data_IF_149871506591
#
_entry.id   IF_149871506591
#
_cell.length_a   1.000
_cell.length_b   1.000
_cell.length_c   1.000
_cell.angle_alpha   90.00
_cell.angle_beta   90.00
_cell.angle_gamma   90.00
#
_symmetry.space_group_name_H-M   'P 1'
#
loop_
_entity.id
_entity.type
_entity.pdbx_description
1 polymer ?
#
# COMPACT_ATOMS: atom_id res chain seq x y z
N UNK A 1 -19.82 -4.97 -13.04
CA UNK A 1 -19.57 -3.63 -11.61
C UNK A 1 -20.68 -2.59 -12.12
N UNK A 2 -21.49 -1.93 -11.46
CA UNK A 2 -21.84 -0.76 -11.14
C UNK A 2 -21.36 0.20 -10.64
N UNK A 3 -21.47 1.65 -10.84
CA UNK A 3 -20.49 2.44 -10.14
C UNK A 3 -21.34 2.65 -8.73
N UNK A 4 -22.24 2.83 -8.41
CA UNK A 4 -22.74 2.63 -6.40
C UNK A 4 -21.96 1.28 -6.14
N UNK A 5 -22.16 0.49 -6.77
CA UNK A 5 -20.87 -1.41 -6.20
C UNK A 5 -19.35 -0.75 -6.23
N UNK A 6 -19.06 0.27 -7.09
CA UNK A 6 -17.72 0.69 -6.94
C UNK A 6 -17.25 1.92 -5.64
N UNK A 7 -18.25 2.14 -5.67
CA UNK A 7 -17.93 3.05 -4.45
C UNK A 7 -17.61 3.15 -3.15
N UNK A 8 -18.23 1.98 -2.56
CA UNK A 8 -18.45 1.76 -1.17
C UNK A 8 -16.56 1.01 -0.94
N UNK A 9 -16.29 0.38 -2.08
CA UNK A 9 -14.64 -0.43 -1.48
C UNK A 9 -13.97 0.78 -2.22
N UNK A 10 -13.89 0.98 -2.86
CA UNK A 10 -12.92 2.33 -3.36
C UNK A 10 -13.32 3.75 -1.98
N UNK A 11 -14.32 3.90 -1.58
CA UNK A 11 -14.19 4.29 -0.14
C UNK A 11 -13.58 4.05 1.30
N UNK A 12 -13.75 2.71 0.99
CA UNK A 12 -12.48 1.51 2.15
C UNK A 12 -10.62 2.01 1.87
N UNK A 13 -11.06 1.47 0.50
CA UNK A 13 -9.50 1.92 0.05
C UNK A 13 -8.55 3.53 0.03
N UNK A 14 -9.32 4.08 0.23
CA UNK A 14 -9.48 5.88 0.36
C UNK A 14 -8.99 5.88 2.18
N UNK A 15 -10.10 5.19 2.71
CA UNK A 15 -9.11 5.57 4.03
C UNK A 15 -8.40 4.71 4.40
N UNK A 16 -8.24 3.38 3.79
CA UNK A 16 -6.51 2.74 4.11
C UNK A 16 -5.59 3.44 3.96
N UNK A 17 -5.66 3.77 2.30
CA UNK A 17 -4.99 5.13 2.22
C UNK A 17 -4.35 6.05 3.53
N UNK A 18 -5.30 6.49 3.81
CA UNK A 18 -5.29 7.99 4.37
C UNK A 18 -4.53 7.16 5.86
N UNK A 19 -5.03 6.16 6.42
CA UNK A 19 -4.08 5.48 7.75
C UNK A 19 -2.92 5.37 7.52
N UNK A 20 -2.97 4.55 6.57
CA UNK A 20 -1.37 4.05 6.15
C UNK A 20 -0.20 5.37 5.95
N UNK A 21 -1.11 6.70 5.09
CA UNK A 21 0.30 7.57 5.23
C UNK A 21 0.37 8.67 6.70
N UNK A 22 -0.68 8.30 7.56
CA UNK A 22 -0.52 8.45 9.32
C UNK A 22 0.71 7.57 9.84
N UNK A 23 0.58 6.69 9.15
CA UNK A 23 1.67 5.36 10.05
C UNK A 23 2.77 5.78 9.52
N UNK A 24 3.18 6.45 8.39
CA UNK A 24 4.62 6.59 7.49
C UNK A 24 4.92 7.78 8.09
N UNK A 25 4.09 8.62 8.65
CA UNK A 25 4.40 9.55 9.24
C UNK A 25 5.12 9.87 11.01
N UNK A 26 4.37 8.53 11.35
CA UNK A 26 5.01 8.19 12.93
C UNK A 26 5.74 7.42 12.72
N UNK A 27 7.00 6.98 11.59
CA UNK A 27 7.98 6.74 11.69
C UNK A 27 9.29 7.68 11.84
N UNK A 28 10.27 7.23 12.52
CA UNK A 28 11.05 7.50 12.91
C UNK A 28 10.69 9.33 13.82
N UNK A 29 9.43 9.11 14.37
CA UNK A 29 9.10 9.89 15.71
C UNK A 29 9.04 9.32 16.47
N UNK A 30 9.12 9.82 18.27
CA UNK A 30 8.76 8.99 19.29
C UNK A 30 8.03 8.05 19.76
N UNK A 31 6.72 7.68 18.61
CA UNK A 31 6.09 6.45 18.41
C UNK A 31 6.37 5.82 17.52
N UNK A 32 7.44 5.59 17.05
CA UNK A 32 8.08 4.66 16.19
C UNK A 32 8.37 3.42 17.15
N UNK A 33 8.34 2.15 16.79
CA UNK A 33 8.44 0.82 17.52
C UNK A 33 7.92 -0.27 15.96
N UNK A 34 8.84 -1.35 16.87
CA UNK A 34 8.13 -2.17 16.23
C UNK A 34 6.58 -2.77 16.04
N UNK A 35 5.67 -2.58 16.92
CA UNK A 35 4.69 -2.47 16.76
C UNK A 35 3.50 -1.54 15.71
N UNK A 36 4.04 0.15 15.93
CA UNK A 36 3.89 0.67 14.59
C UNK A 36 4.03 -0.05 13.12
N UNK A 37 5.30 -0.40 13.07
CA UNK A 37 6.24 -1.04 11.63
C UNK A 37 5.52 -2.16 11.39
N UNK A 38 4.74 -2.92 12.44
CA UNK A 38 4.13 -4.10 12.35
C UNK A 38 2.46 -4.14 11.90
N UNK A 39 1.90 -2.79 12.02
CA UNK A 39 0.67 -2.71 12.27
C UNK A 39 0.69 -1.85 10.42
N UNK A 40 1.83 -0.96 9.75
CA UNK A 40 2.12 -0.35 9.04
C UNK A 40 2.39 -0.95 7.74
N UNK A 41 3.10 -2.40 8.00
CA UNK A 41 2.95 -3.79 6.95
C UNK A 41 1.55 -4.73 6.64
N UNK A 42 0.92 -4.03 8.01
CA UNK A 42 -1.00 -4.85 7.71
C UNK A 42 -1.63 -3.93 7.39
N UNK A 43 -1.58 -2.57 7.74
CA UNK A 43 -2.12 -1.57 6.74
C UNK A 43 -2.15 -1.89 5.29
N UNK A 44 -0.63 -1.84 4.41
CA UNK A 44 -0.44 -2.06 3.57
C UNK A 44 -1.40 -3.20 2.46
N UNK A 45 -0.87 -4.51 3.43
CA UNK A 45 -1.58 -5.46 2.77
C UNK A 45 -3.09 -4.67 2.16
N UNK A 46 -3.37 -4.50 3.69
CA UNK A 46 -4.90 -4.36 3.28
C UNK A 46 -5.41 -3.24 1.93
N UNK A 47 -4.56 -2.31 2.31
CA UNK A 47 -4.73 -1.16 1.03
C UNK A 47 -4.16 -2.11 -0.41
N UNK A 48 -3.60 -2.81 -0.16
CA UNK A 48 -2.81 -3.26 -1.78
C UNK A 48 -4.52 -4.44 -1.68
N UNK A 49 -4.74 -5.38 -1.51
CA UNK A 49 -5.60 -5.79 -1.44
C UNK A 49 -6.80 -5.26 -1.75
N UNK A 50 -7.28 -4.01 -1.26
CA UNK A 50 -8.53 -3.26 -1.48
C UNK A 50 -8.08 -2.81 -2.99
N UNK A 51 -7.29 -2.14 -3.19
CA UNK A 51 -6.87 -1.89 -4.16
C UNK A 51 -6.34 -2.59 -5.62
N UNK A 52 -6.08 -3.75 -5.36
CA UNK A 52 -6.50 -4.94 -6.49
C UNK A 52 -8.06 -5.71 -6.98
N UNK A 53 -8.80 -5.58 -6.26
CA UNK A 53 -10.39 -5.73 -5.75
C UNK A 53 -11.36 -4.84 -6.36
N UNK A 54 -10.44 -3.51 -6.29
CA UNK A 54 -11.19 -2.56 -6.59
C UNK A 54 -11.31 -2.03 -8.43
N UNK A 55 -9.53 -2.48 -8.26
CA UNK A 55 -9.22 -2.14 -9.99
C UNK A 55 -9.61 -3.59 -10.62
N UNK A 56 -10.05 -4.69 -10.31
CA UNK A 56 -10.56 -5.63 -11.25
C UNK A 56 -12.02 -5.47 -11.32
N UNK A 57 -12.55 -5.25 -10.63
CA UNK A 57 -14.41 -4.38 -10.62
C UNK A 57 -14.44 -3.44 -11.48
N UNK A 58 -13.43 -2.29 -11.61
CA UNK A 58 -14.05 -0.92 -12.55
C UNK A 58 -13.45 -1.69 -13.71
N UNK A 59 -12.37 -2.54 -13.59
CA UNK A 59 -12.39 -2.80 -14.79
C UNK A 59 -13.01 -4.06 -16.21
N UNK A 60 -13.63 -4.89 -15.32
CA UNK A 60 -14.86 -5.39 -15.43
C UNK A 60 -16.11 -4.45 -15.76
N UNK A 61 -16.31 -3.60 -14.84
CA UNK A 61 -17.22 -2.14 -15.13
C UNK A 61 -17.50 -2.02 -16.17
N UNK A 62 -15.98 -1.07 -17.10
CA UNK A 62 -15.78 -0.45 -18.37
C UNK A 62 -15.75 -1.58 -19.44
N UNK A 63 -15.61 -2.55 -19.20
CA UNK A 63 -16.11 -3.42 -20.49
C UNK A 63 -17.30 -3.89 -20.17
N UNK A 64 -18.15 -4.07 -19.65
CA UNK A 64 -20.08 -4.74 -19.81
C UNK A 64 -20.67 -3.60 -19.29
N UNK A 65 -20.48 -2.11 -19.09
CA UNK A 65 -21.70 -1.48 -18.78
C UNK A 65 -20.56 0.07 -19.89
N UNK A 66 -20.87 0.12 -20.77
CA UNK A 66 -20.18 1.42 -21.93
C UNK A 66 -21.30 2.52 -21.59
N UNK A 67 -22.56 2.71 -20.81
CA UNK A 67 -23.30 3.74 -20.67
C UNK A 67 -22.94 4.66 -18.95
N UNK A 68 -22.66 3.67 -17.85
CA UNK A 68 -21.78 4.25 -16.90
C UNK A 68 -20.09 4.62 -17.20
N UNK A 69 -19.93 4.46 -18.08
CA UNK A 69 -18.09 4.73 -18.71
C UNK A 69 -17.61 5.81 -17.94
N UNK A 70 -18.03 6.65 -18.17
CA UNK A 70 -17.87 8.38 -17.91
C UNK A 70 -17.81 8.28 -15.92
N UNK A 71 -19.05 7.71 -15.40
CA UNK A 71 -18.64 7.46 -14.01
C UNK A 71 -17.39 6.44 -13.39
N UNK A 72 -17.49 5.20 -14.08
CA UNK A 72 -16.35 4.52 -13.79
C UNK A 72 -15.32 5.07 -14.20
N UNK A 73 -14.87 5.62 -15.08
CA UNK A 73 -13.64 6.64 -15.01
C UNK A 73 -12.93 7.84 -14.00
N UNK A 74 -14.61 8.26 -13.76
CA UNK A 74 -13.60 9.02 -12.51
C UNK A 74 -13.34 7.99 -11.18
N UNK A 75 -14.05 7.24 -10.87
CA UNK A 75 -14.20 6.16 -9.67
C UNK A 75 -12.42 5.69 -10.11
N UNK A 76 -12.09 5.10 -11.08
CA UNK A 76 -10.70 4.71 -11.66
C UNK A 76 -9.63 5.77 -11.66
N UNK A 77 -9.91 6.97 -11.44
CA UNK A 77 -8.96 8.00 -11.70
C UNK A 77 -8.30 8.59 -9.69
N UNK A 78 -9.99 8.12 -9.18
CA UNK A 78 -9.93 8.39 -7.50
C UNK A 78 -8.88 6.61 -7.19
N UNK A 79 -8.85 5.76 -7.90
CA UNK A 79 -8.15 5.00 -7.92
C UNK A 79 -6.76 5.14 -8.24
N UNK A 80 -6.34 5.46 -9.09
CA UNK A 80 -5.01 5.52 -9.45
C UNK A 80 -4.40 6.83 -8.53
N UNK A 81 -5.19 7.47 -8.32
CA UNK A 81 -4.46 8.77 -7.52
C UNK A 81 -3.84 7.94 -5.89
N UNK A 82 -4.97 7.23 -5.48
CA UNK A 82 -5.00 6.20 -4.29
C UNK A 82 -3.26 5.27 -4.31
N UNK A 83 -3.34 4.93 -5.58
CA UNK A 83 -1.83 3.97 -6.11
C UNK A 83 -0.88 4.83 -5.68
N UNK A 84 -0.76 5.75 -6.88
CA UNK A 84 0.73 6.91 -6.35
C UNK A 84 1.03 7.36 -5.10
N UNK A 85 -0.27 7.84 -4.04
CA UNK A 85 -0.04 7.93 -3.06
C UNK A 85 0.64 6.64 -1.92
N UNK A 86 0.28 5.46 -2.24
CA UNK A 86 0.19 4.49 -1.51
C UNK A 86 1.72 4.32 -2.06
N UNK A 87 2.23 4.32 -3.25
CA UNK A 87 3.35 4.25 -3.62
C UNK A 87 4.32 5.07 -3.22
N UNK A 88 4.51 6.66 -3.01
CA UNK A 88 5.30 7.98 -2.94
C UNK A 88 5.42 7.54 -1.29
N UNK A 89 4.27 7.14 -0.38
CA UNK A 89 4.22 7.01 0.85
C UNK A 89 5.04 5.60 1.20
N UNK A 90 5.14 4.12 0.44
CA UNK A 90 6.17 3.02 1.02
C UNK A 90 7.29 3.25 0.44
N UNK A 91 7.97 4.53 -0.39
CA UNK A 91 9.35 4.88 -0.75
C UNK A 91 9.55 5.30 0.40
N UNK A 92 8.90 6.40 0.52
CA UNK A 92 8.97 7.22 1.91
C UNK A 92 9.27 6.53 3.31
N UNK A 93 8.52 5.58 3.79
CA UNK A 93 8.66 4.36 4.76
C UNK A 93 9.87 3.76 4.69
N UNK A 94 10.31 2.99 3.66
CA UNK A 94 11.65 2.15 3.60
C UNK A 94 12.63 3.17 3.68
N UNK A 95 12.78 4.75 3.20
CA UNK A 95 13.72 5.65 3.62
C UNK A 95 14.22 6.02 5.15
N UNK A 96 12.55 5.71 5.78
CA UNK A 96 12.75 6.20 7.22
C UNK A 96 13.12 5.03 8.17
N UNK A 97 13.02 3.73 7.39
CA UNK A 97 13.16 2.41 7.88
C UNK A 97 14.86 2.47 8.20
N UNK A 98 15.47 2.90 7.20
CA UNK A 98 16.67 2.72 6.96
C UNK A 98 17.66 3.63 7.78
N UNK A 99 16.95 4.89 7.72
CA UNK A 99 17.35 5.76 8.60
C UNK A 99 17.02 5.93 9.95
N UNK A 100 16.12 5.09 10.42
CA UNK A 100 16.04 4.95 12.02
C UNK A 100 15.75 2.88 11.78
N UNK A 101 17.06 2.79 12.10
CA UNK A 101 16.64 1.39 12.53
C UNK A 101 16.07 1.14 13.71
N UNK A 102 15.42 -0.03 13.61
CA UNK A 102 14.56 -0.37 14.99
C UNK A 102 15.72 -0.91 16.09
N UNK A 103 17.04 -1.48 16.05
CA UNK A 103 17.93 -1.61 16.90
C UNK A 103 19.22 -0.78 17.33
N UNK A 104 19.27 0.47 16.66
CA UNK A 104 20.50 1.82 16.55
C UNK A 104 20.07 2.82 17.69
N UNK A 105 18.66 2.50 18.34
CA UNK A 105 18.16 3.62 19.11
C UNK A 105 18.13 3.01 20.52
N UNK A 106 19.05 2.01 20.71
CA UNK A 106 19.32 1.48 21.93
C UNK A 106 20.27 2.78 22.84
N UNK A 107 19.65 3.98 23.49
CA UNK A 107 20.16 4.68 24.70
C UNK A 107 20.68 3.50 25.29
N UNK A 108 21.75 3.78 25.70
CA UNK A 108 22.89 3.07 26.40
C UNK A 108 22.82 3.35 27.77
N UNK A 109 21.51 3.08 28.74
CA UNK A 109 21.25 3.41 29.95
C UNK A 109 22.31 3.25 30.93
N UNK A 110 23.60 2.51 30.40
CA UNK A 110 24.37 1.69 31.85
C UNK A 110 24.54 0.69 32.11
N UNK A 111 23.31 0.36 31.93
CA UNK A 111 22.49 -1.49 31.67
C UNK A 111 23.04 -2.45 31.07
N UNK A 112 23.63 -3.35 30.88
CA UNK A 112 23.96 -4.37 30.24
C UNK A 112 22.54 -5.00 29.50
N UNK A 113 22.89 -4.73 28.27
CA UNK A 113 21.93 -4.74 27.41
C UNK A 113 21.94 -6.67 26.93
N UNK A 114 20.83 -7.10 26.93
CA UNK A 114 20.82 -8.57 26.60
C UNK A 114 21.59 -8.75 25.53
N UNK A 115 21.94 -9.79 24.87
CA UNK A 115 22.71 -10.15 24.44
C UNK A 115 21.79 -10.11 22.69
N UNK A 116 22.17 -9.57 21.84
CA UNK A 116 21.48 -9.74 20.09
C UNK A 116 21.29 -11.28 19.79
N UNK A 117 20.13 -11.86 19.52
CA UNK A 117 20.00 -13.17 19.35
C UNK A 117 20.96 -13.50 18.22
N UNK A 118 21.58 -14.64 18.52
CA UNK A 118 22.25 -15.09 17.78
C UNK A 118 21.85 -15.95 17.04
N UNK A 119 21.13 -15.83 15.18
CA UNK A 119 20.67 -16.01 14.38
C UNK A 119 20.81 -15.52 13.21
N UNK A 120 20.64 -16.31 12.09
CA UNK A 120 21.00 -15.40 11.08
C UNK A 120 19.71 -14.73 10.84
N UNK A 121 20.37 -13.01 10.71
CA UNK A 121 19.01 -12.23 10.37
C UNK A 121 17.78 -12.58 9.49
N UNK A 122 17.00 -13.01 10.04
CA UNK A 122 15.46 -13.30 9.10
C UNK A 122 15.40 -12.36 7.88
N UNK A 123 15.54 -13.26 6.97
CA UNK A 123 15.24 -12.32 5.49
C UNK A 123 14.11 -11.28 5.93
N UNK A 124 14.61 -9.87 5.71
CA UNK A 124 13.10 -9.42 6.34
C UNK A 124 12.08 -9.52 4.90
N UNK A 125 11.19 -9.49 5.34
CA UNK A 125 9.94 -9.33 5.12
C UNK A 125 9.27 -8.63 5.05
N UNK A 126 10.37 -7.14 4.39
CA UNK A 126 10.47 -6.01 4.96
C UNK A 126 9.45 -4.88 4.23
N UNK A 127 9.45 -3.57 4.20
CA UNK A 127 8.28 -2.65 3.94
C UNK A 127 9.25 -2.51 2.53
N UNK A 128 10.71 -2.86 1.93
CA UNK A 128 11.29 -2.69 0.80
C UNK A 128 10.34 -4.38 0.22
N UNK A 129 9.61 -5.25 0.20
CA UNK A 129 9.29 -6.26 -0.47
C UNK A 129 7.75 -5.54 -0.23
N UNK A 130 7.62 -5.02 0.60
CA UNK A 130 5.95 -4.18 0.49
C UNK A 130 5.75 -3.22 -1.08
N UNK A 131 6.79 -2.60 -0.96
CA UNK A 131 7.31 -1.52 -1.86
C UNK A 131 7.41 -2.14 -3.21
N UNK A 132 8.11 -3.03 -3.48
CA UNK A 132 8.06 -3.64 -4.88
C UNK A 132 6.83 -4.32 -5.43
N UNK A 133 6.02 -5.23 -4.31
CA UNK A 133 4.92 -5.81 -4.32
C UNK A 133 3.72 -4.16 -4.75
N UNK A 134 3.90 -3.64 -4.11
CA UNK A 134 3.02 -1.99 -4.26
C UNK A 134 2.91 -1.82 -6.12
N UNK A 135 4.40 -1.78 -6.48
CA UNK A 135 4.75 -1.49 -7.48
C UNK A 135 4.64 -2.18 -8.87
N UNK A 136 4.41 -3.35 -8.76
CA UNK A 136 4.04 -4.94 -9.16
C UNK A 136 2.46 -4.38 -9.07
N UNK A 137 1.92 -4.35 -8.56
CA UNK A 137 0.29 -3.91 -8.16
C UNK A 137 -0.05 -2.86 -9.30
N UNK A 138 0.71 -1.96 -9.18
CA UNK A 138 0.37 -0.70 -9.45
C UNK A 138 0.68 -1.76 -11.34
N UNK A 139 1.62 -1.94 -11.81
CA UNK A 139 1.91 -2.57 -13.08
C UNK A 139 0.96 -3.61 -13.49
N UNK A 140 0.04 -4.40 -13.22
CA UNK A 140 -0.56 -5.15 -13.16
C UNK A 140 -1.70 -4.48 -13.36
N UNK A 141 -2.09 -3.44 -12.75
CA UNK A 141 -3.53 -3.07 -12.99
C UNK A 141 -3.33 -2.23 -14.10
N UNK A 142 -2.49 -1.40 -14.21
CA UNK A 142 -1.92 -0.49 -15.74
C UNK A 142 -2.69 -1.96 -16.75
N UNK A 143 -1.44 -2.60 -16.88
CA UNK A 143 -1.77 -3.63 -17.85
C UNK A 143 -2.69 -4.65 -18.22
N UNK A 144 -3.56 -5.08 -17.33
CA UNK A 144 -4.63 -4.88 -17.13
C UNK A 144 -6.05 -3.77 -17.58
N UNK A 145 -5.77 -3.17 -17.19
CA UNK A 145 -6.70 -1.39 -17.59
C UNK A 145 -6.14 -1.56 -19.48
N UNK A 146 -5.13 -1.55 -20.06
CA UNK A 146 -4.69 -1.65 -20.92
C UNK A 146 -5.02 -2.78 -21.89
N UNK A 147 -4.89 -4.15 -21.75
CA UNK A 147 -5.62 -5.06 -22.16
C UNK A 147 -6.89 -4.99 -22.16
N UNK A 148 -7.41 -4.52 -21.51
CA UNK A 148 -9.24 -4.72 -21.33
C UNK A 148 -9.61 -3.45 -22.11
N UNK A 149 -8.59 -2.20 -22.90
CA UNK A 149 -9.04 -1.63 -23.87
C UNK A 149 -8.47 -1.92 -24.58
N UNK A 150 -8.25 -2.95 -25.26
CA UNK A 150 -7.28 -3.39 -26.61
C UNK A 150 -7.97 -4.71 -27.58
N UNK A 151 -8.68 -5.39 -26.30
CA UNK A 151 -9.77 -6.42 -26.89
C UNK A 151 -10.75 -6.33 -27.89
N UNK A 152 -10.50 -6.04 -29.25
CA UNK A 152 -12.14 -5.89 -29.54
C UNK A 152 -12.73 -7.27 -29.79
N UNK A 153 -13.88 -7.32 -29.66
CA UNK A 153 -15.18 -7.92 -29.47
C UNK A 153 -14.79 -9.18 -30.87
#
# INVERSE_FOLDING_TARGET
MSRAEGEAPLRALVRATARWRRLVRELGGGGDGRALRAELRRCGRRARGLASGCGSGLAAGLRERPDERPELRRLWAVLAACLDALEADAARALQLERAFPPDANLVRTGLPAAPPPRGPAAAPEGLEAESQRLADTRRELELKTFNSLRKPT
#
